data_IF_550904087184
#
_entry.id   IF_550904087184
#
_cell.length_a   1.000
_cell.length_b   1.000
_cell.length_c   1.000
_cell.angle_alpha   90.00
_cell.angle_beta   90.00
_cell.angle_gamma   90.00
#
_symmetry.space_group_name_H-M   'P 1'
#
loop_
_entity.id
_entity.type
_entity.pdbx_description
1 polymer ?
#
# COMPACT_ATOMS: atom_id res chain seq x y z
N UNK A 1 -48.75 7.58 -20.64
CA UNK A 1 -48.64 8.64 -19.39
C UNK A 1 -47.50 7.29 -17.91
N UNK A 2 -48.81 5.82 -18.01
CA UNK A 2 -47.95 4.86 -16.69
C UNK A 2 -46.87 4.20 -17.09
N UNK A 3 -46.18 3.70 -18.14
CA UNK A 3 -45.16 3.33 -18.96
C UNK A 3 -44.15 4.00 -18.79
N UNK A 4 -43.89 5.64 -18.99
CA UNK A 4 -42.86 6.66 -18.91
C UNK A 4 -42.49 6.70 -17.48
N UNK A 5 -43.35 6.69 -16.30
CA UNK A 5 -42.86 6.86 -14.96
C UNK A 5 -42.46 5.38 -14.46
N UNK A 6 -42.54 4.41 -15.05
CA UNK A 6 -42.22 2.91 -14.28
C UNK A 6 -40.78 2.86 -14.66
N UNK A 7 -40.52 3.33 -16.11
CA UNK A 7 -38.81 3.54 -16.72
C UNK A 7 -38.11 4.66 -15.99
N UNK A 8 -38.28 5.79 -15.21
CA UNK A 8 -38.21 6.63 -14.48
C UNK A 8 -37.40 6.17 -12.88
N UNK A 9 -38.27 5.42 -12.76
CA UNK A 9 -37.86 4.51 -11.15
C UNK A 9 -36.67 3.50 -11.65
N UNK A 10 -36.86 2.68 -12.72
CA UNK A 10 -35.93 1.89 -13.04
C UNK A 10 -34.21 2.16 -13.12
N UNK A 11 -34.12 3.37 -13.34
CA UNK A 11 -32.94 4.60 -13.48
C UNK A 11 -32.43 5.14 -12.07
N UNK A 12 -33.36 4.92 -11.60
CA UNK A 12 -32.90 5.45 -9.71
C UNK A 12 -32.34 4.60 -9.07
N UNK A 13 -32.12 3.38 -9.51
CA UNK A 13 -32.20 2.07 -8.44
C UNK A 13 -30.21 1.73 -8.71
N UNK A 14 -29.88 2.31 -9.63
CA UNK A 14 -28.38 2.20 -9.87
C UNK A 14 -27.48 2.86 -9.25
N UNK A 15 -27.70 4.01 -8.14
CA UNK A 15 -26.67 4.72 -7.50
C UNK A 15 -26.22 3.72 -6.10
N UNK A 16 -25.50 2.07 -6.57
CA UNK A 16 -24.86 2.03 -5.76
C UNK A 16 -23.48 2.80 -5.03
N UNK A 17 -24.20 2.81 -3.48
CA UNK A 17 -23.57 3.13 -2.01
C UNK A 17 -22.40 2.63 -2.63
N UNK A 18 -21.28 3.21 -3.13
CA UNK A 18 -19.74 2.37 -2.76
C UNK A 18 -19.24 3.08 -1.71
N UNK A 19 -19.75 2.48 -0.47
CA UNK A 19 -19.10 2.43 0.51
C UNK A 19 -17.85 2.05 0.33
N UNK A 20 -16.83 3.38 1.05
CA UNK A 20 -15.38 3.56 1.06
C UNK A 20 -15.29 2.02 1.44
N UNK A 21 -14.30 1.30 0.98
CA UNK A 21 -13.79 -0.03 1.79
C UNK A 21 -12.83 0.15 2.64
N UNK A 22 -12.85 -0.29 4.10
CA UNK A 22 -12.03 -0.22 4.77
C UNK A 22 -11.09 -1.53 5.20
N UNK A 23 -9.99 -1.49 5.27
CA UNK A 23 -9.34 -2.84 5.96
C UNK A 23 -8.92 -2.58 7.57
N UNK A 24 -8.89 -3.44 8.79
CA UNK A 24 -7.48 -3.11 9.50
C UNK A 24 -6.52 -4.10 9.31
N UNK A 25 -5.55 -3.78 9.44
CA UNK A 25 -3.71 -4.49 9.56
C UNK A 25 -4.00 -4.29 11.28
N UNK A 26 -4.37 -5.54 11.93
CA UNK A 26 -3.80 -5.85 13.25
C UNK A 26 -1.98 -6.18 12.98
N UNK A 27 -1.25 -5.53 14.07
CA UNK A 27 0.02 -5.68 14.28
C UNK A 27 0.79 -5.88 15.74
N UNK A 28 2.11 -6.25 16.18
CA UNK A 28 2.01 -6.71 17.51
C UNK A 28 1.84 -4.83 17.89
N UNK A 29 2.17 -4.21 17.52
CA UNK A 29 2.41 -2.34 17.98
C UNK A 29 0.89 -1.65 17.91
N UNK A 30 -0.17 -2.36 17.60
CA UNK A 30 -1.08 -1.85 17.41
C UNK A 30 -1.96 -1.78 16.33
N UNK A 31 -3.11 -1.10 15.78
CA UNK A 31 -4.21 -1.28 15.04
C UNK A 31 -4.10 -0.18 13.83
N UNK A 32 -3.88 -0.42 12.66
CA UNK A 32 -3.76 0.52 11.56
C UNK A 32 -5.29 0.56 11.17
N UNK A 33 -6.18 1.63 10.49
CA UNK A 33 -6.93 0.95 9.51
C UNK A 33 -6.88 2.10 7.99
N UNK A 34 -7.02 1.39 7.12
CA UNK A 34 -6.96 2.01 5.73
C UNK A 34 -8.36 2.11 5.14
N UNK A 35 -8.60 3.23 4.11
CA UNK A 35 -9.26 3.72 3.51
C UNK A 35 -9.00 2.96 2.24
N UNK A 36 -9.48 2.37 1.14
CA UNK A 36 -9.03 2.12 -0.37
C UNK A 36 -9.90 2.87 -0.93
N UNK A 37 -9.24 3.34 -1.91
CA UNK A 37 -9.82 3.99 -3.27
C UNK A 37 -10.31 2.86 -4.02
N UNK A 38 -11.15 2.12 -4.62
CA UNK A 38 -11.55 1.09 -5.69
C UNK A 38 -12.42 2.01 -6.80
N UNK A 39 -12.60 2.79 -6.16
CA UNK A 39 -13.39 3.67 -7.62
C UNK A 39 -12.48 4.56 -8.06
N UNK A 40 -11.24 4.37 -8.09
CA UNK A 40 -9.94 5.25 -8.64
C UNK A 40 -8.77 4.22 -8.91
N UNK A 41 -8.28 3.25 -8.14
CA UNK A 41 -7.64 1.86 -8.62
C UNK A 41 -8.19 1.19 -7.82
N UNK A 42 -8.97 0.43 -9.51
CA UNK A 42 -9.82 -0.61 -8.96
C UNK A 42 -9.08 -2.27 -9.03
N UNK A 43 -7.59 -2.16 -9.85
CA UNK A 43 -6.58 -3.38 -10.33
C UNK A 43 -6.35 -3.54 -8.59
N UNK A 44 -5.34 -2.16 -7.91
CA UNK A 44 -4.79 -2.23 -7.04
C UNK A 44 -5.32 -3.00 -6.04
N UNK A 45 -6.75 -2.21 -5.74
CA UNK A 45 -7.29 -2.46 -4.51
C UNK A 45 -7.86 -4.18 -4.28
N UNK A 46 -8.08 -4.46 -5.72
CA UNK A 46 -9.59 -6.08 -5.92
C UNK A 46 -7.88 -6.95 -5.89
N UNK A 47 -7.22 -6.17 -5.92
CA UNK A 47 -5.62 -7.85 -5.74
C UNK A 47 -5.03 -7.53 -4.04
N UNK A 48 -5.38 -6.38 -3.70
CA UNK A 48 -4.68 -6.42 -2.13
C UNK A 48 -6.07 -6.69 -1.31
N UNK A 49 -7.29 -6.84 -1.93
CA UNK A 49 -8.18 -7.28 -1.28
C UNK A 49 -8.37 -8.99 -1.16
N UNK A 50 -8.25 -9.39 -2.11
CA UNK A 50 -8.32 -11.00 -2.94
C UNK A 50 -6.52 -11.42 -1.56
N UNK A 51 -5.92 -11.13 -1.09
CA UNK A 51 -4.88 -10.93 -0.12
C UNK A 51 -5.40 -10.90 1.05
N UNK A 52 -6.17 -9.90 1.33
CA UNK A 52 -7.58 -9.80 2.76
C UNK A 52 -7.83 -10.79 2.79
N UNK A 53 -8.88 -11.57 2.37
CA UNK A 53 -9.72 -12.32 2.04
C UNK A 53 -9.05 -13.51 1.91
N UNK A 54 -8.71 -13.85 1.31
CA UNK A 54 -7.99 -15.14 1.55
C UNK A 54 -6.79 -15.15 2.49
N UNK A 55 -6.62 -14.72 3.02
CA UNK A 55 -6.02 -14.29 4.68
C UNK A 55 -3.99 -14.63 4.24
N UNK A 56 -3.80 -14.14 3.32
CA UNK A 56 -2.71 -14.25 2.94
C UNK A 56 -1.22 -13.38 3.57
N UNK A 57 -2.11 -11.88 3.94
CA UNK A 57 -1.29 -11.13 4.98
C UNK A 57 -1.22 -11.79 6.31
N UNK A 58 -1.74 -12.48 6.69
CA UNK A 58 -1.55 -13.17 8.05
C UNK A 58 -0.32 -13.95 8.57
N UNK A 59 0.45 -13.18 9.57
CA UNK A 59 1.87 -13.53 9.49
C UNK A 59 2.86 -12.97 8.92
N UNK A 60 2.52 -12.03 7.71
CA UNK A 60 3.12 -11.39 7.34
C UNK A 60 4.34 -10.37 8.02
N UNK A 61 4.55 -8.78 7.61
CA UNK A 61 5.70 -8.13 8.44
C UNK A 61 5.75 -6.59 7.82
N UNK A 62 5.83 -6.21 8.77
CA UNK A 62 6.49 -4.67 8.23
C UNK A 62 7.94 -5.17 8.46
N UNK A 63 9.19 -5.33 7.32
CA UNK A 63 10.19 -5.06 7.56
C UNK A 63 11.25 -4.67 7.04
N UNK A 64 10.72 -3.86 6.78
CA UNK A 64 11.47 -2.43 6.09
C UNK A 64 11.20 -1.43 6.31
N UNK A 65 11.89 -0.08 6.57
CA UNK A 65 11.67 0.93 6.62
C UNK A 65 12.59 1.93 6.11
N UNK A 66 12.15 3.43 5.58
CA UNK A 66 13.02 3.90 4.76
C UNK A 66 12.75 5.15 5.83
N UNK A 67 14.23 5.70 6.04
CA UNK A 67 13.96 7.09 6.54
C UNK A 67 15.16 8.37 6.26
N UNK A 68 15.30 9.45 6.67
CA UNK A 68 16.17 10.11 6.27
C UNK A 68 17.46 10.10 6.35
N UNK A 69 17.64 9.24 7.36
CA UNK A 69 19.11 8.66 7.88
C UNK A 69 19.91 7.40 7.41
N UNK A 70 18.84 6.53 6.81
CA UNK A 70 19.04 5.59 6.43
C UNK A 70 19.16 5.07 4.53
N UNK A 71 19.34 6.15 4.04
CA UNK A 71 19.70 6.08 2.83
C UNK A 71 20.63 6.39 2.29
N UNK A 72 21.62 6.51 2.91
CA UNK A 72 22.97 7.51 2.38
C UNK A 72 23.50 7.72 1.42
N UNK A 73 23.18 6.73 0.18
CA UNK A 73 23.47 6.55 -1.28
C UNK A 73 22.65 7.17 -2.34
N UNK A 74 21.25 7.40 -1.27
CA UNK A 74 20.00 8.01 -2.46
C UNK A 74 20.09 9.49 -2.62
N UNK A 75 19.84 9.82 -3.81
CA UNK A 75 19.83 10.97 -4.45
C UNK A 75 18.55 11.49 -4.08
N UNK A 76 17.60 10.93 -4.14
CA UNK A 76 16.12 11.01 -3.57
C UNK A 76 15.53 10.45 -2.69
N UNK A 77 15.61 10.63 -1.73
CA UNK A 77 15.39 10.27 -0.02
C UNK A 77 13.48 10.35 0.31
N UNK A 78 13.18 9.20 0.74
CA UNK A 78 11.43 8.96 0.86
C UNK A 78 11.55 8.72 2.79
N UNK A 79 10.39 8.70 2.70
CA UNK A 79 10.08 8.03 4.19
C UNK A 79 8.83 7.20 4.32
N UNK A 80 9.12 5.96 4.39
CA UNK A 80 8.05 4.89 4.38
C UNK A 80 8.46 4.07 4.82
N UNK A 81 7.10 2.63 5.49
CA UNK A 81 7.21 1.51 5.87
C UNK A 81 6.91 0.92 5.01
N UNK A 82 7.68 -0.57 4.87
CA UNK A 82 7.25 -1.56 4.25
C UNK A 82 6.90 -3.03 4.68
N UNK A 83 5.73 -3.34 3.97
CA UNK A 83 5.50 -4.37 4.52
C UNK A 83 4.35 -5.33 3.49
N UNK A 84 4.36 -6.59 4.09
CA UNK A 84 3.83 -7.54 3.12
C UNK A 84 4.46 -9.08 3.37
N UNK A 85 4.63 -10.17 2.35
CA UNK A 85 4.82 -11.16 2.55
C UNK A 85 6.37 -11.53 2.81
N UNK A 86 7.14 -10.59 2.43
CA UNK A 86 8.08 -10.67 2.24
C UNK A 86 9.17 -12.03 1.60
N UNK A 87 8.67 -11.46 0.02
CA UNK A 87 9.09 -12.82 -0.87
C UNK A 87 8.46 -14.30 -0.28
N UNK A 88 7.75 -14.34 0.31
CA UNK A 88 7.32 -16.18 0.64
C UNK A 88 6.33 -16.16 -0.36
N UNK A 89 7.14 -17.14 -1.68
CA UNK A 89 6.26 -16.97 -2.89
C UNK A 89 5.62 -18.32 -2.71
N UNK A 90 4.97 -19.02 -1.82
CA UNK A 90 3.64 -19.91 -1.45
C UNK A 90 2.49 -19.26 -1.67
N UNK A 91 2.40 -18.25 -0.98
CA UNK A 91 1.65 -17.03 -0.95
C UNK A 91 1.28 -15.77 -1.68
N UNK A 92 2.05 -15.83 -2.44
CA UNK A 92 2.17 -14.42 -3.56
C UNK A 92 1.08 -14.80 -4.98
N UNK A 93 0.78 -14.00 -5.55
CA UNK A 93 -0.31 -13.65 -6.60
C UNK A 93 0.50 -13.22 -7.74
N UNK A 94 0.06 -13.53 -8.97
CA UNK A 94 0.96 -13.04 -10.17
C UNK A 94 0.95 -11.42 -9.96
N UNK A 95 1.74 -10.88 -10.98
CA UNK A 95 2.09 -8.98 -10.73
C UNK A 95 0.33 -8.88 -11.54
N UNK A 96 0.37 -7.16 -11.50
CA UNK A 96 -0.70 -7.03 -11.09
C UNK A 96 -0.22 -5.71 -12.27
N UNK A 97 -1.04 -5.12 -13.38
CA UNK A 97 -1.10 -3.73 -14.15
C UNK A 97 -0.50 -2.59 -13.41
N UNK A 98 0.07 -1.91 -13.66
CA UNK A 98 0.62 -0.36 -12.79
C UNK A 98 -0.48 0.95 -12.99
N UNK A 99 -1.41 0.56 -11.75
CA UNK A 99 -2.35 2.17 -11.66
C UNK A 99 -1.44 3.47 -11.06
N UNK A 100 -0.83 3.81 -12.29
CA UNK A 100 -0.03 5.02 -11.26
C UNK A 100 -0.67 6.45 -11.76
N UNK A 101 -0.09 7.60 -10.50
CA UNK A 101 -0.89 8.29 -9.54
C UNK A 101 -1.55 9.29 -10.71
N UNK A 102 -0.74 9.65 -11.80
CA UNK A 102 -1.51 10.40 -13.05
C UNK A 102 -2.64 9.80 -13.33
N UNK A 103 -2.83 8.71 -13.64
CA UNK A 103 -4.18 8.13 -13.99
C UNK A 103 -5.30 8.34 -12.72
N UNK A 104 -4.63 7.97 -11.96
CA UNK A 104 -6.16 7.51 -10.63
C UNK A 104 -5.93 8.58 -9.75
N UNK A 105 -4.88 9.80 -9.87
CA UNK A 105 -5.25 11.36 -9.05
C UNK A 105 -5.24 10.73 -7.69
N UNK A 106 -4.27 10.02 -6.93
CA UNK A 106 -4.50 9.46 -5.73
C UNK A 106 -2.44 9.76 -5.56
N UNK A 107 -1.91 10.38 -5.08
CA UNK A 107 -1.25 11.18 -4.69
C UNK A 107 -0.41 10.73 -3.17
N UNK A 108 0.90 10.26 -3.21
CA UNK A 108 1.41 10.06 -2.02
C UNK A 108 1.66 11.14 -0.58
N UNK A 109 0.74 11.29 -0.82
CA UNK A 109 0.47 12.18 0.93
C UNK A 109 0.64 10.93 2.21
N UNK A 110 0.97 11.81 3.19
CA UNK A 110 1.15 11.58 4.24
C UNK A 110 -0.02 10.37 5.12
N UNK A 111 0.29 9.38 4.99
CA UNK A 111 -0.70 7.87 5.38
C UNK A 111 -1.03 7.17 3.63
N UNK A 112 -0.65 7.53 2.58
CA UNK A 112 -0.98 7.19 1.54
C UNK A 112 -0.38 5.45 1.80
N UNK A 113 -1.38 4.38 1.09
CA UNK A 113 -0.71 3.35 0.71
C UNK A 113 -0.44 2.85 -0.48
N UNK A 114 0.62 2.40 -0.73
CA UNK A 114 0.84 2.33 -2.48
C UNK A 114 1.42 0.86 -2.25
N UNK A 115 0.96 0.41 -3.45
CA UNK A 115 1.91 -1.24 -3.91
C UNK A 115 3.66 -0.86 -4.44
N UNK A 116 4.59 -1.63 -3.96
CA UNK A 116 5.87 -1.98 -3.66
C UNK A 116 5.73 -2.46 -5.12
N UNK A 117 7.13 -2.50 -5.76
CA UNK A 117 7.73 -3.09 -7.00
C UNK A 117 8.82 -2.64 -7.69
N UNK A 118 9.55 -3.47 -7.96
CA UNK A 118 10.80 -3.69 -8.52
C UNK A 118 10.92 -2.69 -9.95
N UNK A 119 10.56 -3.83 -10.86
CA UNK A 119 10.67 -2.85 -12.56
C UNK A 119 8.89 -2.88 -12.49
N UNK A 120 8.26 -1.89 -13.67
CA UNK A 120 7.28 -1.40 -14.30
C UNK A 120 6.14 -2.53 -13.73
N UNK A 121 4.82 -2.78 -13.35
CA UNK A 121 4.20 -4.13 -13.77
C UNK A 121 4.97 -5.29 -12.98
N UNK A 122 4.93 -5.03 -12.16
CA UNK A 122 5.60 -6.25 -10.89
C UNK A 122 5.14 -5.97 -9.53
N UNK A 123 4.43 -5.03 -9.43
CA UNK A 123 3.53 -5.30 -7.92
C UNK A 123 2.72 -6.18 -7.84
N UNK A 124 2.75 -6.74 -6.75
CA UNK A 124 1.89 -8.24 -5.91
C UNK A 124 1.30 -7.88 -4.53
N UNK A 125 2.31 -8.33 -4.15
CA UNK A 125 1.92 -8.73 -2.40
C UNK A 125 2.86 -7.37 -1.43
N UNK A 126 3.79 -6.95 -1.83
CA UNK A 126 4.30 -5.76 -1.32
C UNK A 126 3.79 -4.40 -1.21
N UNK A 127 3.65 -4.10 -0.11
CA UNK A 127 2.86 -2.52 0.29
C UNK A 127 3.44 -1.91 0.67
N UNK A 128 3.63 -0.20 0.94
CA UNK A 128 3.86 0.56 2.04
C UNK A 128 2.99 1.68 2.19
N UNK A 129 3.60 2.19 3.28
CA UNK A 129 3.06 3.42 3.53
C UNK A 129 3.43 4.55 3.72
N UNK A 130 3.10 5.97 3.33
CA UNK A 130 4.20 7.15 3.45
C UNK A 130 3.88 7.74 5.11
N UNK A 131 5.32 8.20 5.04
CA UNK A 131 4.96 9.03 5.86
C UNK A 131 5.71 10.57 5.70
N UNK A 132 4.72 11.71 5.94
CA UNK A 132 4.63 12.42 5.20
C UNK A 132 4.47 12.88 3.76
N UNK A 133 4.56 13.88 2.95
CA UNK A 133 4.01 13.61 1.50
C UNK A 133 5.82 13.14 1.09
N UNK A 134 5.25 12.35 -0.48
CA UNK A 134 6.31 12.07 -0.96
C UNK A 134 6.42 12.17 -2.45
N UNK A 135 6.14 13.43 -3.14
CA UNK A 135 5.92 13.34 -4.15
C UNK A 135 7.11 12.83 -4.76
N UNK A 136 7.94 12.41 -4.77
CA UNK A 136 8.94 11.73 -5.54
C UNK A 136 8.94 10.41 -5.85
N UNK A 137 7.51 9.65 -5.17
CA UNK A 137 6.79 8.37 -5.48
C UNK A 137 6.11 8.33 -6.83
N UNK A 138 5.54 9.67 -6.75
CA UNK A 138 4.04 10.15 -8.10
C UNK A 138 4.62 9.71 -9.26
N UNK A 139 4.06 9.65 -10.31
CA UNK A 139 4.36 9.59 -11.48
C UNK A 139 5.22 10.85 -12.02
N UNK A 140 6.20 10.43 -12.69
CA UNK A 140 6.98 11.69 -12.75
C UNK A 140 8.19 12.09 -11.88
N UNK A 141 7.47 11.56 -10.62
CA UNK A 141 8.42 11.84 -9.67
C UNK A 141 10.26 10.98 -10.05
N UNK A 142 11.37 10.76 -8.93
CA UNK A 142 12.61 10.85 -9.35
C UNK A 142 13.10 9.33 -8.46
N UNK A 143 12.14 9.08 -7.57
CA UNK A 143 12.82 7.96 -6.91
C UNK A 143 12.90 6.71 -7.44
N UNK A 144 12.12 6.21 -8.66
CA UNK A 144 12.65 5.24 -9.09
C UNK A 144 12.91 5.95 -11.02
N UNK A 145 14.11 5.58 -11.74
CA UNK A 145 14.52 5.92 -12.84
C UNK A 145 13.54 6.01 -13.63
N UNK A 146 12.89 5.25 -14.00
CA UNK A 146 11.98 4.90 -15.00
C UNK A 146 10.70 5.82 -14.88
N UNK A 147 10.72 6.57 -13.94
CA UNK A 147 9.49 8.06 -13.82
C UNK A 147 7.92 7.30 -13.88
N UNK A 148 7.84 5.99 -13.78
CA UNK A 148 6.62 5.35 -13.28
C UNK A 148 6.07 5.91 -11.90
N UNK A 149 6.66 6.19 -10.66
CA UNK A 149 6.51 5.86 -9.76
C UNK A 149 5.56 4.69 -8.92
N UNK A 150 5.05 4.59 -8.63
CA UNK A 150 3.82 3.98 -7.78
C UNK A 150 2.43 3.93 -7.61
N UNK A 151 1.95 2.63 -7.12
CA UNK A 151 0.88 2.94 -7.73
C UNK A 151 -0.25 2.83 -6.00
N UNK A 152 -0.84 4.33 -5.66
CA UNK A 152 -1.30 4.92 -4.35
C UNK A 152 -3.02 4.26 -4.68
N UNK A 153 -3.36 3.68 -3.59
CA UNK A 153 -4.81 3.32 -3.85
C UNK A 153 -5.47 3.25 -2.66
N UNK A 154 -4.92 3.85 -1.52
CA UNK A 154 -5.87 4.42 -0.03
C UNK A 154 -5.17 5.16 0.89
N UNK A 155 -5.60 5.20 2.10
CA UNK A 155 -4.98 6.48 2.82
C UNK A 155 -5.19 5.50 4.52
N UNK A 156 -4.19 5.52 5.47
CA UNK A 156 -4.19 5.31 6.49
C UNK A 156 -5.38 6.31 6.95
N UNK A 157 -6.70 5.82 7.70
CA UNK A 157 -7.39 6.78 8.19
C UNK A 157 -7.06 6.68 9.68
N UNK A 158 -7.18 6.18 9.97
CA UNK A 158 -6.36 5.50 12.12
C UNK A 158 -5.19 4.84 12.09
N UNK A 159 -4.51 5.26 13.52
CA UNK A 159 -3.43 4.26 13.32
C UNK A 159 -1.93 5.25 13.07
N UNK A 160 -2.12 6.08 12.11
CA UNK A 160 -0.67 6.90 12.14
C UNK A 160 0.48 7.21 13.19
N UNK A 161 0.01 6.83 14.41
CA UNK A 161 1.25 6.84 15.39
C UNK A 161 1.56 5.49 15.14
N UNK A 162 0.84 4.32 14.77
CA UNK A 162 1.43 2.87 15.06
C UNK A 162 2.78 3.05 13.69
N UNK A 163 2.07 3.43 12.72
CA UNK A 163 2.83 3.78 11.55
C UNK A 163 4.15 4.50 11.69
N UNK A 164 4.41 5.09 12.59
CA UNK A 164 5.53 6.27 12.82
C UNK A 164 6.45 5.50 13.69
N UNK A 165 5.62 4.53 14.75
CA UNK A 165 6.40 3.73 15.83
C UNK A 165 6.85 2.56 14.74
N UNK A 166 6.67 2.02 13.69
CA UNK A 166 6.90 1.10 13.52
C UNK A 166 8.33 1.63 12.66
N UNK A 167 8.07 2.68 11.87
CA UNK A 167 9.21 3.45 11.14
C UNK A 167 10.24 4.09 12.03
N UNK A 168 10.07 4.06 13.39
CA UNK A 168 11.34 4.13 14.38
C UNK A 168 12.41 2.78 14.87
N UNK A 169 11.48 1.95 14.77
CA UNK A 169 12.47 0.60 14.78
C UNK A 169 14.11 0.54 14.05
N UNK A 170 14.58 -0.30 15.21
CA UNK A 170 16.14 -0.08 14.37
C UNK A 170 16.15 -1.12 13.66
N UNK A 171 17.34 -0.33 12.70
CA UNK A 171 17.55 -0.83 11.41
C UNK A 171 18.74 -1.94 11.09
N UNK A 172 19.26 -2.22 10.18
CA UNK A 172 20.94 -2.67 9.89
C UNK A 172 21.00 -3.90 10.17
N UNK A 173 20.01 -4.99 9.59
CA UNK A 173 19.97 -6.42 9.77
C UNK A 173 20.97 -7.03 8.13
N UNK A 174 21.61 -7.79 8.59
CA UNK A 174 22.93 -8.19 7.57
C UNK A 174 21.45 -9.20 6.47
N UNK A 175 22.28 -9.29 5.30
CA UNK A 175 21.39 -9.57 4.23
C UNK A 175 21.77 -9.14 2.92
N UNK A 176 21.20 -9.94 1.76
CA UNK A 176 21.87 -9.38 0.47
C UNK A 176 21.13 -7.78 0.34
N UNK A 177 22.12 -7.15 -0.42
CA UNK A 177 21.63 -5.78 -1.21
C UNK A 177 21.22 -5.67 -2.62
N UNK A 178 19.18 -5.88 -2.81
CA UNK A 178 18.94 -6.15 -3.74
C UNK A 178 17.91 -4.42 -3.77
N UNK A 179 16.80 -4.14 -5.15
CA UNK A 179 16.26 -3.32 -4.95
C UNK A 179 15.16 -3.27 -4.06
N UNK A 180 14.85 -4.16 -3.18
CA UNK A 180 13.93 -4.67 -1.69
C UNK A 180 14.42 -4.59 -0.75
N UNK A 181 15.94 -4.76 -0.79
CA UNK A 181 16.59 -4.70 0.22
C UNK A 181 17.83 -4.52 0.82
N UNK A 182 18.17 -2.94 1.03
CA UNK A 182 19.14 -2.21 1.80
C UNK A 182 19.33 -2.83 3.68
N UNK A 183 20.35 -3.05 3.66
CA UNK A 183 20.35 -3.77 5.15
C UNK A 183 20.38 -3.20 6.10
N UNK A 184 20.76 -1.76 5.41
CA UNK A 184 20.25 0.01 6.49
C UNK A 184 19.42 -0.01 6.60
N UNK A 185 18.16 -0.98 5.94
CA UNK A 185 16.82 -0.17 6.29
C UNK A 185 15.90 -1.24 6.24
N UNK A 186 16.54 -2.77 6.76
CA UNK A 186 15.72 -3.40 7.03
C UNK A 186 15.85 -3.27 8.98
N UNK A 187 14.77 -3.66 9.33
CA UNK A 187 13.88 -3.87 10.81
C UNK A 187 15.08 -5.20 11.93
N UNK A 188 15.51 -4.76 12.73
CA UNK A 188 16.27 -6.04 13.50
C UNK A 188 14.94 -6.68 13.98
N UNK A 189 14.24 -6.30 14.28
CA UNK A 189 13.12 -6.62 14.76
C UNK A 189 11.63 -6.70 13.97
N UNK A 190 11.59 -7.24 12.73
CA UNK A 190 10.06 -7.22 12.18
C UNK A 190 8.70 -7.14 12.93
N UNK A 191 8.07 -6.13 12.71
CA UNK A 191 6.61 -5.92 12.92
C UNK A 191 5.75 -7.30 12.30
N UNK A 192 5.07 -8.07 13.08
CA UNK A 192 4.62 -8.91 12.52
C UNK A 192 3.01 -8.70 12.54
N UNK A 193 2.56 -8.58 11.33
CA UNK A 193 1.01 -8.87 10.67
C UNK A 193 0.33 -9.55 10.76
N UNK A 194 -0.52 -9.49 12.19
CA UNK A 194 -1.16 -10.94 12.89
C UNK A 194 -1.87 -11.14 11.71
N UNK A 195 -3.15 -10.33 11.50
CA UNK A 195 -4.21 -10.20 10.81
C UNK A 195 -4.55 -8.94 9.57
N UNK A 196 -5.46 -8.80 8.45
CA UNK A 196 -5.80 -7.93 7.97
C UNK A 196 -6.87 -8.70 7.46
N UNK A 197 -7.92 -7.94 7.64
CA UNK A 197 -9.47 -7.77 7.81
C UNK A 197 -10.34 -6.70 7.46
N UNK A 198 -10.96 -7.03 6.31
CA UNK A 198 -12.51 -5.92 5.89
C UNK A 198 -12.93 -5.20 7.12
N UNK A 199 -13.36 -4.04 7.77
CA UNK A 199 -14.23 -3.44 8.47
C UNK A 199 -15.06 -2.59 7.88
N UNK A 200 -16.15 -3.18 8.61
CA UNK A 200 -17.80 -2.39 8.61
C UNK A 200 -17.47 -0.73 8.64
#
# INVERSE_FOLDING_TARGET
>A
MKKTLLLLVLILCLFSLTFAQKVQIETSLGKIIVELYADKAPITVANFLRYVDEKRYDGGKFYRVVRMDNQATSPVKIEVIQGGLQSDSTKMLPPIPQETTNKTGILHIDGAISMARGKPESGASEFFICINAQPELDFGGKRNPDGQGFAAFGKVVKGMKVVRKIQQGETGQPGPTNAFSNPMQLLKEPVIIKTVQRVK
#
